data_IF_589962995684
#
_entry.id   IF_589962995684
#
_cell.length_a   1.000
_cell.length_b   1.000
_cell.length_c   1.000
_cell.angle_alpha   90.00
_cell.angle_beta   90.00
_cell.angle_gamma   90.00
#
_symmetry.space_group_name_H-M   'P 1'
#
loop_
_entity.id
_entity.type
_entity.pdbx_description
1 polymer ?
#
# COMPACT_ATOMS: atom_id res chain seq x y z
N UNK A 1 18.86 -48.68 -31.07
CA UNK A 1 19.60 -47.56 -31.02
C UNK A 1 19.09 -47.06 -29.95
N UNK A 2 20.55 -47.07 -29.01
CA UNK A 2 20.70 -46.67 -27.69
C UNK A 2 21.20 -45.17 -27.42
N UNK A 3 20.79 -44.36 -27.62
CA UNK A 3 21.16 -42.94 -27.65
C UNK A 3 21.79 -42.40 -26.13
N UNK A 4 22.82 -43.04 -25.69
CA UNK A 4 23.31 -42.28 -24.59
C UNK A 4 23.72 -40.73 -25.39
N UNK A 5 23.15 -40.10 -24.25
CA UNK A 5 23.34 -38.99 -24.84
C UNK A 5 24.21 -38.38 -23.31
N UNK A 6 25.44 -38.14 -23.41
CA UNK A 6 26.70 -37.57 -22.85
C UNK A 6 25.77 -36.72 -22.12
N UNK A 7 25.50 -37.51 -20.80
CA UNK A 7 25.63 -36.33 -19.19
C UNK A 7 26.16 -34.69 -19.32
N UNK A 8 27.07 -34.61 -20.32
CA UNK A 8 27.48 -33.11 -19.90
C UNK A 8 26.66 -32.55 -20.88
N UNK A 9 26.65 -33.17 -21.99
CA UNK A 9 25.41 -32.49 -23.20
C UNK A 9 24.46 -32.14 -22.76
N UNK A 10 23.59 -32.77 -21.97
CA UNK A 10 22.16 -32.74 -21.36
C UNK A 10 22.31 -31.72 -20.32
N UNK A 11 23.45 -31.76 -19.35
CA UNK A 11 23.45 -30.62 -18.33
C UNK A 11 23.59 -29.12 -18.99
N UNK A 12 24.52 -29.23 -19.91
CA UNK A 12 24.98 -28.14 -20.86
C UNK A 12 23.44 -27.63 -21.43
N UNK A 13 22.82 -28.36 -21.85
CA UNK A 13 21.65 -27.70 -22.42
C UNK A 13 20.21 -27.40 -21.70
N UNK A 14 20.13 -28.48 -20.52
CA UNK A 14 19.27 -27.74 -19.22
C UNK A 14 20.02 -26.13 -18.87
N UNK A 15 20.81 -26.14 -18.08
CA UNK A 15 21.57 -25.07 -18.18
C UNK A 15 21.49 -23.77 -18.66
N UNK A 16 21.72 -24.15 -19.95
CA UNK A 16 21.71 -23.31 -21.11
C UNK A 16 19.67 -22.96 -21.12
N UNK A 17 19.25 -23.56 -21.16
CA UNK A 17 17.41 -23.43 -21.28
C UNK A 17 17.28 -22.76 -20.09
N UNK A 18 17.61 -23.03 -18.90
CA UNK A 18 17.21 -22.41 -17.84
C UNK A 18 17.66 -21.03 -17.36
N UNK A 19 19.29 -20.72 -18.10
CA UNK A 19 19.40 -19.40 -18.12
C UNK A 19 18.73 -18.77 -19.30
N UNK A 20 18.35 -18.92 -20.57
CA UNK A 20 17.28 -18.42 -21.32
C UNK A 20 16.13 -18.12 -20.60
N UNK A 21 15.30 -18.91 -20.24
CA UNK A 21 14.07 -18.44 -19.26
C UNK A 21 14.51 -17.33 -18.15
N UNK A 22 15.11 -17.41 -17.39
CA UNK A 22 15.54 -16.59 -16.76
C UNK A 22 16.25 -15.15 -17.10
N UNK A 23 16.92 -14.89 -18.60
CA UNK A 23 17.01 -13.65 -19.02
C UNK A 23 15.14 -12.90 -19.42
N UNK A 24 14.54 -13.97 -20.11
CA UNK A 24 13.45 -13.96 -20.60
C UNK A 24 12.65 -13.40 -19.39
N UNK A 25 12.88 -14.23 -18.71
CA UNK A 25 11.81 -13.63 -17.03
C UNK A 25 12.56 -11.42 -16.93
N UNK A 26 13.75 -12.19 -16.68
CA UNK A 26 14.21 -10.64 -16.18
C UNK A 26 14.08 -9.40 -17.54
N UNK A 27 14.11 -10.20 -18.42
CA UNK A 27 13.58 -8.65 -19.36
C UNK A 27 12.55 -7.96 -19.48
N UNK A 28 11.41 -9.34 -19.02
CA UNK A 28 9.83 -8.99 -19.03
C UNK A 28 9.42 -7.98 -17.85
N UNK A 29 10.55 -8.41 -16.14
CA UNK A 29 10.69 -8.15 -15.23
C UNK A 29 10.53 -6.26 -15.55
N UNK A 30 12.14 -6.43 -16.26
CA UNK A 30 12.31 -4.58 -16.91
C UNK A 30 11.40 -4.19 -17.16
N UNK A 31 10.83 -4.68 -18.31
CA UNK A 31 9.89 -4.21 -19.21
C UNK A 31 8.50 -3.63 -18.44
N UNK A 32 8.15 -4.37 -18.04
CA UNK A 32 7.03 -4.06 -16.14
C UNK A 32 7.42 -3.19 -15.67
N UNK A 33 8.67 -2.84 -15.15
CA UNK A 33 9.11 -2.04 -13.92
C UNK A 33 8.73 -0.83 -15.22
N UNK A 34 9.75 -0.69 -16.03
CA UNK A 34 9.49 0.82 -17.11
C UNK A 34 8.26 1.07 -17.43
N UNK A 35 7.39 0.41 -18.12
CA UNK A 35 5.97 0.50 -18.38
C UNK A 35 5.07 1.74 -17.12
N UNK A 36 5.43 0.54 -15.93
CA UNK A 36 4.81 1.22 -14.56
C UNK A 36 5.49 2.77 -14.16
N UNK A 37 6.42 2.91 -14.36
CA UNK A 37 7.26 4.46 -14.33
C UNK A 37 6.90 5.57 -14.73
N UNK A 38 6.56 4.91 -16.11
CA UNK A 38 6.15 5.89 -17.32
C UNK A 38 4.69 6.35 -16.97
N UNK A 39 3.64 5.48 -16.68
CA UNK A 39 2.60 5.56 -16.83
C UNK A 39 2.52 6.36 -15.31
N UNK A 40 2.78 6.49 -14.33
CA UNK A 40 2.56 6.86 -12.93
C UNK A 40 3.22 8.25 -13.53
N UNK A 41 4.44 8.28 -14.07
CA UNK A 41 5.03 10.16 -14.33
C UNK A 41 4.23 10.43 -15.19
N UNK A 42 3.38 10.03 -16.36
CA UNK A 42 2.01 10.74 -17.26
C UNK A 42 1.09 11.16 -16.66
N UNK A 43 0.44 10.61 -15.19
CA UNK A 43 -0.45 10.91 -14.88
C UNK A 43 -0.34 11.69 -13.99
N UNK A 44 1.28 11.87 -13.50
CA UNK A 44 1.48 12.88 -12.09
C UNK A 44 1.69 14.09 -12.87
N UNK A 45 2.32 13.94 -14.18
CA UNK A 45 2.55 15.17 -14.85
C UNK A 45 1.14 15.63 -15.16
N UNK A 46 0.11 15.06 -15.96
CA UNK A 46 -0.84 15.78 -16.14
C UNK A 46 -1.54 16.02 -14.44
N UNK A 47 -1.74 15.35 -13.50
CA UNK A 47 -2.42 16.19 -12.38
C UNK A 47 -1.79 17.04 -12.49
N UNK A 48 -0.41 17.79 -12.28
CA UNK A 48 0.24 18.83 -11.67
C UNK A 48 1.44 18.86 -11.01
N UNK A 49 1.74 17.28 -10.66
CA UNK A 49 2.76 17.44 -9.53
C UNK A 49 4.11 17.68 -10.18
N UNK A 50 5.26 17.80 -9.17
CA UNK A 50 6.64 18.06 -9.30
C UNK A 50 7.38 17.11 -9.02
N UNK A 51 8.57 16.81 -9.66
CA UNK A 51 9.32 15.81 -9.08
C UNK A 51 9.66 16.19 -7.35
N UNK A 52 9.91 15.06 -6.89
CA UNK A 52 9.98 15.46 -5.30
C UNK A 52 11.98 14.64 -5.69
N UNK A 53 12.90 15.76 -4.65
CA UNK A 53 13.55 14.92 -4.74
C UNK A 53 13.82 14.70 -3.42
N UNK A 54 13.86 14.99 -2.23
CA UNK A 54 14.11 14.92 -0.46
C UNK A 54 12.90 14.87 0.29
N UNK A 55 12.13 14.40 1.09
CA UNK A 55 11.05 14.65 1.73
C UNK A 55 11.64 15.44 3.01
N UNK A 56 10.93 16.34 3.52
CA UNK A 56 11.04 16.82 4.67
C UNK A 56 11.26 16.26 5.80
N UNK A 57 12.38 16.26 6.96
CA UNK A 57 12.25 15.42 8.23
C UNK A 57 10.98 15.38 9.11
N UNK A 58 9.73 16.19 9.40
CA UNK A 58 8.54 15.93 9.73
C UNK A 58 7.95 15.04 9.00
N UNK A 59 7.79 14.97 7.82
CA UNK A 59 6.97 14.17 6.91
C UNK A 59 7.63 12.60 7.03
N UNK A 60 8.88 12.64 7.38
CA UNK A 60 9.39 11.13 7.50
C UNK A 60 9.34 10.89 8.64
N UNK A 61 9.21 11.36 9.75
CA UNK A 61 8.95 11.11 11.36
C UNK A 61 6.93 10.52 11.31
N UNK A 62 6.54 11.53 10.82
CA UNK A 62 4.83 11.15 10.17
C UNK A 62 4.47 10.20 9.23
N UNK A 63 5.56 9.54 8.44
CA UNK A 63 5.15 8.16 8.02
C UNK A 63 5.95 7.04 8.89
N UNK A 64 6.49 7.23 9.40
CA UNK A 64 7.16 6.09 10.33
C UNK A 64 6.02 5.75 11.19
N UNK A 65 5.58 6.74 11.83
CA UNK A 65 4.76 6.89 12.65
C UNK A 65 3.48 6.05 12.13
N UNK A 66 2.90 6.56 11.22
CA UNK A 66 1.67 5.60 10.29
C UNK A 66 1.86 4.50 9.63
N UNK A 67 3.36 3.86 9.39
CA UNK A 67 4.10 2.62 9.48
C UNK A 67 3.58 1.58 10.47
N UNK A 68 3.98 2.35 11.53
CA UNK A 68 4.20 1.72 13.08
C UNK A 68 3.01 0.70 13.25
N UNK A 69 3.53 -0.62 13.66
CA UNK A 69 5.05 -1.20 14.15
C UNK A 69 5.91 -1.92 13.09
N UNK A 70 5.48 -1.91 11.62
CA UNK A 70 6.21 -2.30 10.63
C UNK A 70 7.70 -0.99 10.59
N UNK A 71 8.92 -1.58 10.61
CA UNK A 71 9.91 -0.91 9.97
C UNK A 71 10.18 -0.05 8.67
N UNK A 72 9.88 1.11 8.83
CA UNK A 72 10.35 1.85 7.36
C UNK A 72 11.49 2.23 7.05
N UNK A 73 11.77 1.01 6.37
CA UNK A 73 13.43 1.27 6.48
C UNK A 73 13.85 2.51 5.28
N UNK A 74 13.34 2.40 4.32
CA UNK A 74 13.62 3.49 3.25
C UNK A 74 11.83 4.17 2.38
N UNK A 75 12.49 5.70 2.54
CA UNK A 75 11.26 6.36 1.60
C UNK A 75 11.82 6.73 0.79
N UNK A 76 11.47 6.85 -0.65
CA UNK A 76 12.03 7.31 -1.78
C UNK A 76 10.97 8.39 -2.54
N UNK A 77 10.46 9.55 -1.75
CA UNK A 77 9.63 10.30 -2.72
C UNK A 77 10.08 10.19 -4.37
N UNK A 78 8.91 10.22 -4.78
CA UNK A 78 9.40 10.51 -6.41
C UNK A 78 8.28 12.14 -6.82
N UNK A 79 7.42 11.86 -6.40
CA UNK A 79 6.27 13.04 -6.74
C UNK A 79 5.36 14.13 -5.89
N UNK A 80 5.78 14.85 -5.57
CA UNK A 80 4.79 16.49 -4.96
C UNK A 80 4.07 17.03 -5.74
N UNK A 81 3.11 17.32 -4.72
CA UNK A 81 1.83 18.81 -5.31
C UNK A 81 1.05 18.83 -3.74
N UNK A 82 1.73 20.37 -4.04
CA UNK A 82 0.79 20.96 -2.55
C UNK A 82 -0.18 21.85 -3.12
N UNK A 83 -1.34 21.31 -1.82
CA UNK A 83 -2.81 21.77 -1.85
C UNK A 83 -2.88 22.58 -0.95
N UNK A 84 -3.71 24.08 -0.59
CA UNK A 84 -4.41 24.46 0.16
C UNK A 84 -4.33 23.77 1.93
N UNK A 85 -4.82 22.16 1.34
CA UNK A 85 -5.05 21.88 2.72
C UNK A 85 -3.92 20.72 3.04
N UNK A 86 -2.81 20.43 2.05
CA UNK A 86 -1.99 20.17 2.51
C UNK A 86 -1.08 19.38 1.55
N UNK A 87 0.21 18.55 1.50
CA UNK A 87 0.98 18.05 0.89
C UNK A 87 0.88 16.93 0.21
N UNK A 88 0.55 16.35 -0.96
CA UNK A 88 0.52 14.85 -1.46
C UNK A 88 1.79 14.85 -2.03
N UNK A 89 2.19 13.59 -1.97
CA UNK A 89 3.23 13.00 -2.01
C UNK A 89 3.29 11.36 -2.63
N UNK A 90 3.82 11.14 -3.68
CA UNK A 90 3.80 9.96 -4.42
C UNK A 90 5.26 9.37 -3.86
N UNK A 91 5.69 7.94 -3.82
CA UNK A 91 6.54 7.70 -2.79
C UNK A 91 6.53 6.31 -3.33
N UNK A 92 7.98 5.72 -3.26
CA UNK A 92 7.96 4.61 -3.25
C UNK A 92 8.65 4.23 -1.71
N UNK A 93 8.81 2.77 -1.30
CA UNK A 93 9.33 2.33 0.18
C UNK A 93 9.48 0.92 0.37
N UNK A 94 9.99 0.46 1.60
CA UNK A 94 10.99 -0.80 1.73
C UNK A 94 10.12 -1.09 3.18
N UNK A 95 9.88 -1.88 3.57
CA UNK A 95 9.48 -1.85 4.97
C UNK A 95 10.07 -3.77 5.46
N UNK A 96 10.71 -3.51 6.37
CA UNK A 96 11.50 -4.70 7.08
C UNK A 96 10.39 -5.32 7.57
N UNK A 97 10.61 -6.62 7.49
CA UNK A 97 9.55 -8.01 7.55
C UNK A 97 10.53 -8.75 8.73
N UNK A 98 10.60 -8.81 9.81
CA UNK A 98 10.56 -10.15 10.69
C UNK A 98 10.12 -11.29 10.45
N UNK A 99 10.68 -12.59 10.04
CA UNK A 99 9.46 -13.42 9.90
C UNK A 99 10.56 -14.66 10.69
N UNK A 100 9.75 -15.71 10.74
CA UNK A 100 10.88 -16.72 11.29
C UNK A 100 11.74 -17.44 10.25
N UNK A 101 11.57 -17.21 9.45
CA UNK A 101 12.53 -18.02 7.99
C UNK A 101 13.58 -17.14 7.73
N UNK A 102 14.00 -15.55 7.91
CA UNK A 102 14.55 -14.97 8.35
C UNK A 102 14.06 -13.27 8.04
N UNK A 103 14.96 -12.51 7.72
CA UNK A 103 14.65 -10.76 7.42
C UNK A 103 14.42 -10.81 6.10
N UNK A 104 13.33 -10.33 5.66
CA UNK A 104 13.12 -10.12 4.36
C UNK A 104 12.43 -7.96 3.98
N UNK A 105 13.09 -7.77 2.73
CA UNK A 105 12.28 -6.19 2.86
C UNK A 105 11.88 -6.47 1.52
N UNK A 106 10.15 -6.37 2.11
CA UNK A 106 9.18 -6.00 1.00
C UNK A 106 9.24 -4.45 0.40
N UNK A 107 8.87 -4.64 -0.77
CA UNK A 107 9.15 -2.99 -1.52
C UNK A 107 7.79 -2.77 -2.22
N UNK A 108 7.20 -1.70 -1.64
CA UNK A 108 6.07 -1.20 -1.97
C UNK A 108 6.80 -0.03 -2.81
N UNK A 109 5.66 0.73 -3.85
CA UNK A 109 5.81 0.93 -5.31
C UNK A 109 4.61 1.84 -5.50
N UNK A 110 4.82 3.36 -5.89
CA UNK A 110 3.71 4.51 -5.91
C UNK A 110 2.74 4.51 -4.75
N UNK A 111 3.18 4.49 -3.25
CA UNK A 111 2.01 4.81 -2.47
C UNK A 111 1.77 6.35 -2.78
N UNK A 112 0.61 6.57 -2.06
CA UNK A 112 0.23 8.07 -1.94
C UNK A 112 0.12 8.11 -0.65
N UNK A 113 0.79 8.96 -0.41
CA UNK A 113 0.68 9.96 1.31
C UNK A 113 0.04 11.39 1.22
N UNK A 114 -1.00 11.42 2.27
CA UNK A 114 -1.27 13.24 2.07
C UNK A 114 -0.94 13.43 3.56
N UNK A 115 0.25 14.66 4.01
CA UNK A 115 0.19 15.34 5.16
C UNK A 115 -0.79 16.81 5.16
N UNK A 116 -1.11 17.04 5.90
CA UNK A 116 -2.57 18.20 6.23
C UNK A 116 -2.00 18.59 7.46
N UNK A 117 -1.84 19.52 8.15
CA UNK A 117 -1.72 20.29 9.32
C UNK A 117 -3.46 20.56 9.78
N UNK A 118 -4.13 20.37 8.72
CA UNK A 118 -5.68 20.17 9.32
C UNK A 118 -6.07 18.87 9.80
N UNK A 119 -5.48 17.97 9.56
CA UNK A 119 -5.58 16.64 10.09
C UNK A 119 -5.41 16.31 11.82
N UNK A 120 -6.10 15.98 12.49
CA UNK A 120 -5.95 15.30 13.71
C UNK A 120 -6.21 14.03 14.22
N UNK A 121 -6.20 13.22 13.47
CA UNK A 121 -6.98 12.00 13.25
C UNK A 121 -5.72 10.77 14.01
N UNK A 122 -6.59 9.91 14.56
CA UNK A 122 -6.43 9.02 15.83
C UNK A 122 -5.34 7.98 14.84
N UNK A 123 -4.84 7.43 15.53
CA UNK A 123 -4.54 6.23 14.91
C UNK A 123 -5.39 5.02 14.44
N UNK A 124 -5.60 5.13 13.25
CA UNK A 124 -6.41 3.70 12.62
C UNK A 124 -5.92 3.24 11.29
N UNK A 125 -5.92 1.88 11.00
CA UNK A 125 -5.97 1.15 9.36
C UNK A 125 -7.03 0.61 8.74
N UNK A 126 -6.70 0.41 7.64
CA UNK A 126 -8.01 -0.58 7.04
C UNK A 126 -7.30 -1.22 6.30
N UNK A 127 -7.72 -2.34 6.13
CA UNK A 127 -6.98 -3.76 5.40
C UNK A 127 -8.15 -4.50 4.56
N UNK A 128 -7.34 -5.06 3.35
CA UNK A 128 -8.61 -5.62 2.81
C UNK A 128 -8.95 -6.76 3.27
N UNK A 129 -10.17 -7.39 3.39
CA UNK A 129 -10.16 -9.22 3.65
C UNK A 129 -9.23 -9.79 2.89
N UNK A 130 -9.30 -10.42 3.10
CA UNK A 130 -8.61 -12.19 2.24
C UNK A 130 -9.92 -13.08 1.78
N UNK A 131 -10.45 -12.80 0.74
CA UNK A 131 -11.13 -14.07 0.21
C UNK A 131 -10.65 -15.11 0.18
N UNK A 132 -11.01 -16.00 1.08
CA UNK A 132 -10.51 -17.40 1.21
C UNK A 132 -11.87 -18.41 1.02
N UNK A 133 -11.84 -18.99 1.38
CA UNK A 133 -12.98 -19.96 1.94
C UNK A 133 -13.13 -20.20 3.48
N UNK A 134 -14.51 -19.93 3.71
CA UNK A 134 -14.94 -20.02 4.98
C UNK A 134 -14.43 -19.81 6.05
N UNK A 135 -13.58 -21.26 6.63
CA UNK A 135 -13.10 -21.25 7.73
C UNK A 135 -11.87 -20.73 7.40
N UNK A 136 -10.93 -20.60 6.39
CA UNK A 136 -9.60 -20.14 6.18
C UNK A 136 -9.82 -18.56 6.17
N UNK A 137 -10.56 -17.95 5.98
CA UNK A 137 -10.89 -16.51 6.36
C UNK A 137 -10.99 -16.00 7.87
N UNK A 138 -11.94 -16.88 8.53
CA UNK A 138 -12.08 -16.55 9.62
C UNK A 138 -10.67 -16.81 10.63
N UNK A 139 -9.91 -17.63 10.11
CA UNK A 139 -8.33 -17.72 11.37
C UNK A 139 -7.59 -16.67 10.24
N UNK A 140 -7.48 -16.16 8.52
CA UNK A 140 -6.88 -14.70 8.68
C UNK A 140 -7.18 -13.71 9.23
N UNK A 141 -8.19 -13.61 9.46
CA UNK A 141 -9.05 -12.82 9.98
C UNK A 141 -8.43 -12.48 11.81
N UNK A 142 -8.65 -13.70 12.39
CA UNK A 142 -7.95 -13.94 13.65
C UNK A 142 -6.92 -13.58 14.11
N UNK A 143 -5.81 -13.95 12.98
CA UNK A 143 -4.46 -13.31 12.65
C UNK A 143 -4.34 -12.29 12.86
N UNK A 144 -5.07 -11.58 11.79
CA UNK A 144 -5.23 -9.97 11.72
C UNK A 144 -5.57 -9.74 13.31
N UNK A 145 -6.57 -9.68 13.74
CA UNK A 145 -7.28 -9.53 14.77
C UNK A 145 -5.92 -9.52 15.84
N UNK A 146 -5.48 -10.21 16.37
CA UNK A 146 -4.24 -10.87 17.33
C UNK A 146 -3.40 -9.64 16.53
N UNK A 147 -2.80 -9.46 15.67
CA UNK A 147 -1.63 -8.25 15.27
C UNK A 147 -2.13 -7.35 16.07
N UNK A 148 -3.22 -7.08 15.28
CA UNK A 148 -3.87 -5.69 15.53
C UNK A 148 -3.85 -5.31 17.36
N UNK A 149 -4.35 -6.22 17.77
CA UNK A 149 -4.78 -6.08 19.38
C UNK A 149 -3.29 -6.22 19.91
N UNK A 150 -2.22 -6.37 19.68
CA UNK A 150 -0.64 -5.79 20.08
C UNK A 150 -0.37 -4.75 20.20
N UNK A 151 -1.12 -4.39 19.13
CA UNK A 151 -0.74 -2.83 18.78
C UNK A 151 -1.81 -2.02 19.43
N UNK A 152 -2.78 -2.54 20.58
CA UNK A 152 -3.55 -1.89 21.59
C UNK A 152 -4.41 -1.73 20.73
N UNK A 153 -5.08 -1.87 19.48
CA UNK A 153 -6.12 -1.88 18.66
C UNK A 153 -6.90 -2.61 18.49
N UNK A 154 -8.19 -2.40 18.03
CA UNK A 154 -9.07 -3.40 18.10
C UNK A 154 -10.07 -3.13 16.91
N UNK A 155 -10.63 -4.05 16.40
CA UNK A 155 -11.63 -3.73 15.51
C UNK A 155 -13.10 -3.08 15.40
N UNK A 156 -12.94 -1.90 14.63
CA UNK A 156 -14.17 -1.46 14.59
C UNK A 156 -15.43 -1.98 13.85
N UNK A 157 -16.44 -2.10 15.00
CA UNK A 157 -17.50 -2.68 14.47
C UNK A 157 -19.11 -1.58 13.22
N UNK A 158 -18.47 -0.21 13.97
CA UNK A 158 -19.46 0.98 13.84
C UNK A 158 -19.17 1.15 12.11
N UNK A 159 -19.36 0.42 11.10
CA UNK A 159 -18.92 0.39 9.88
C UNK A 159 -20.15 0.29 8.86
N UNK A 160 -20.21 1.02 7.73
CA UNK A 160 -21.02 0.47 6.80
C UNK A 160 -20.79 -1.10 6.14
N UNK A 161 -22.19 -2.11 5.97
CA UNK A 161 -22.00 -3.11 5.82
C UNK A 161 -21.09 -3.80 4.24
N UNK A 162 -21.47 -2.79 3.54
CA UNK A 162 -20.67 -2.61 2.06
C UNK A 162 -18.79 -2.71 2.28
N UNK A 163 -18.87 -1.83 3.17
CA UNK A 163 -17.60 -1.86 3.62
C UNK A 163 -17.16 -3.11 4.35
N UNK A 164 -17.57 -3.18 5.24
CA UNK A 164 -17.51 -4.91 6.27
C UNK A 164 -16.84 -6.27 5.53
N UNK A 165 -17.67 -5.98 4.11
CA UNK A 165 -18.07 -7.10 3.32
C UNK A 165 -16.23 -7.39 2.76
N UNK A 166 -15.01 -6.27 2.34
CA UNK A 166 -14.09 -5.92 1.51
C UNK A 166 -13.25 -5.52 2.50
N UNK A 167 -13.27 -5.05 4.11
CA UNK A 167 -11.99 -4.46 4.49
C UNK A 167 -12.93 -4.98 6.24
N UNK A 168 -11.68 -4.57 7.20
CA UNK A 168 -11.40 -4.55 8.13
C UNK A 168 -10.81 -2.96 8.63
N UNK A 169 -11.19 -2.52 9.46
CA UNK A 169 -11.11 -0.90 10.32
C UNK A 169 -10.54 -1.60 11.51
N UNK A 170 -8.76 -1.34 12.17
CA UNK A 170 -8.60 -1.72 13.35
C UNK A 170 -8.12 0.00 13.48
N UNK A 171 -8.49 0.17 15.02
CA UNK A 171 -7.99 2.10 15.40
C UNK A 171 -7.89 1.47 16.62
N UNK A 172 -7.55 2.49 17.65
CA UNK A 172 -7.59 2.19 19.53
C UNK A 172 -8.90 2.57 19.69
N UNK A 173 -9.14 2.00 20.85
CA UNK A 173 -10.40 1.20 21.46
C UNK A 173 -11.22 2.82 22.13
N UNK A 174 -10.52 3.27 22.18
CA UNK A 174 -10.85 5.01 22.40
C UNK A 174 -12.00 5.75 21.20
N UNK A 175 -11.41 5.55 19.68
CA UNK A 175 -11.33 5.86 18.82
C UNK A 175 -12.70 5.37 18.35
N UNK A 176 -12.67 3.70 18.79
CA UNK A 176 -13.63 2.85 18.21
C UNK A 176 -15.38 3.79 17.70
N UNK A 177 -15.70 3.71 19.03
CA UNK A 177 -17.20 4.71 19.50
C UNK A 177 -17.02 5.64 18.27
N UNK A 178 -16.22 6.89 17.91
CA UNK A 178 -16.23 8.35 17.21
C UNK A 178 -16.50 7.39 15.05
N UNK A 179 -17.16 8.51 14.74
CA UNK A 179 -17.02 8.47 13.79
C UNK A 179 -16.04 8.87 13.01
N UNK A 180 -15.12 7.77 12.74
CA UNK A 180 -13.39 7.84 12.71
C UNK A 180 -12.91 8.29 11.18
N UNK A 181 -13.84 7.89 10.30
CA UNK A 181 -14.47 7.76 8.76
C UNK A 181 -15.37 8.37 8.52
N UNK A 182 -15.69 9.71 7.11
CA UNK A 182 -16.86 9.65 6.58
C UNK A 182 -17.19 8.67 5.82
N UNK A 183 -18.99 8.13 5.97
CA UNK A 183 -19.24 6.86 5.41
C UNK A 183 -19.39 6.69 3.39
N UNK A 184 -18.92 7.92 3.18
CA UNK A 184 -19.30 8.73 1.86
C UNK A 184 -17.63 7.93 1.21
N UNK A 185 -16.19 8.20 2.32
CA UNK A 185 -15.35 7.23 1.54
C UNK A 185 -14.82 5.85 1.88
N UNK A 186 -16.00 5.22 3.30
CA UNK A 186 -15.85 3.99 3.14
C UNK A 186 -16.54 3.59 2.24
N UNK A 187 -17.64 4.06 1.87
CA UNK A 187 -18.43 3.32 0.94
C UNK A 187 -17.43 3.20 -0.35
N UNK A 188 -17.00 4.56 -1.20
CA UNK A 188 -15.39 4.63 -2.18
C UNK A 188 -14.55 3.66 -1.54
N UNK A 189 -14.03 3.46 -0.82
CA UNK A 189 -12.74 2.51 -0.47
C UNK A 189 -13.63 0.91 -0.76
N UNK A 190 -14.87 0.59 -0.78
CA UNK A 190 -15.86 -0.61 -0.69
C UNK A 190 -15.98 -0.73 -2.21
N UNK A 191 -15.92 0.11 -2.91
CA UNK A 191 -16.13 -0.15 -4.37
C UNK A 191 -14.70 -0.33 -5.17
N UNK A 192 -13.95 -0.36 -4.50
CA UNK A 192 -12.53 0.07 -5.02
C UNK A 192 -11.09 -1.23 -4.01
N UNK A 193 -12.00 -2.27 -4.34
CA UNK A 193 -10.86 -3.03 -3.67
C UNK A 193 -9.67 -3.26 -3.93
N UNK A 194 -8.80 -3.35 -2.52
CA UNK A 194 -6.64 -3.93 -2.48
C UNK A 194 -6.57 -2.95 -2.19
N UNK A 195 -6.97 -1.49 -1.34
CA UNK A 195 -5.70 -0.52 -0.83
C UNK A 195 -5.85 -1.09 0.86
N UNK A 196 -4.35 -0.98 1.39
CA UNK A 196 -4.07 -0.46 2.45
C UNK A 196 -4.25 0.89 3.29
N UNK A 197 -5.00 1.66 3.93
CA UNK A 197 -5.03 2.80 4.68
C UNK A 197 -4.04 2.47 5.76
N UNK A 198 -3.32 3.83 6.22
CA UNK A 198 -2.63 3.99 7.42
C UNK A 198 -3.03 5.39 7.59
N UNK A 199 -3.30 5.52 8.81
CA UNK A 199 -3.68 7.05 9.19
C UNK A 199 -2.95 7.32 10.77
N UNK A 200 -2.31 8.23 10.48
CA UNK A 200 -1.51 8.98 12.36
C UNK A 200 -1.42 10.30 12.40
N UNK A 201 -1.91 11.11 13.10
CA UNK A 201 -1.98 12.56 13.52
C UNK A 201 -2.51 13.15 11.89
N UNK A 202 -1.36 13.84 11.52
CA UNK A 202 -1.05 14.68 10.22
C UNK A 202 -1.41 13.94 9.00
N UNK A 203 -1.26 12.72 8.94
CA UNK A 203 -0.59 11.71 8.08
C UNK A 203 -2.09 10.31 7.25
N UNK A 204 -2.04 10.59 5.87
CA UNK A 204 -3.17 9.80 5.39
C UNK A 204 -1.98 8.76 4.45
N UNK A 205 -1.84 7.61 4.37
CA UNK A 205 -1.55 6.90 3.57
C UNK A 205 -2.09 5.95 3.01
N UNK A 206 -2.34 5.85 1.24
CA UNK A 206 -2.88 4.91 0.69
C UNK A 206 -1.62 4.12 -0.43
N UNK A 207 -1.96 2.81 0.00
CA UNK A 207 -0.59 1.33 -0.64
C UNK A 207 -1.81 0.88 -1.13
N UNK A 208 -1.21 0.25 -2.28
CA UNK A 208 -1.95 -0.86 -3.14
C UNK A 208 -0.85 -1.35 -3.44
N UNK A 209 -0.41 -2.88 -2.03
CA UNK A 209 0.21 -4.20 -2.42
C UNK A 209 0.67 -4.71 -3.78
N UNK A 210 -0.76 -4.90 -4.44
CA UNK A 210 -0.95 -5.45 -5.19
C UNK A 210 -0.40 -4.61 -6.66
N UNK A 211 -0.04 -3.43 -6.59
CA UNK A 211 0.26 -2.57 -7.91
C UNK A 211 1.24 -3.37 -8.43
N UNK A 212 1.81 -3.89 -8.23
CA UNK A 212 3.50 -4.28 -8.57
C UNK A 212 2.55 -5.29 -9.82
N UNK A 213 1.46 -5.84 -9.54
CA UNK A 213 0.98 -6.92 -10.10
C UNK A 213 -0.15 -6.76 -11.11
N UNK A 214 -1.09 -5.28 -10.61
CA UNK A 214 -2.31 -4.57 -11.04
C UNK A 214 -1.32 -3.64 -11.56
N UNK A 215 -1.53 -2.84 -12.74
CA UNK A 215 -1.58 -1.44 -13.26
C UNK A 215 -2.11 -0.27 -12.41
N UNK A 216 -2.92 -0.83 -11.60
CA UNK A 216 -4.11 -0.50 -10.86
C UNK A 216 -3.55 1.46 -10.42
N UNK A 217 -2.99 0.99 -9.42
CA UNK A 217 -2.00 2.71 -9.18
C UNK A 217 -2.38 3.89 -10.40
N UNK A 218 -1.18 3.19 -11.47
CA UNK A 218 -1.30 4.79 -12.26
C UNK A 218 -2.65 4.72 -12.55
N UNK A 219 -3.69 3.71 -13.13
CA UNK A 219 -4.93 3.82 -13.76
C UNK A 219 -5.88 5.04 -12.93
N UNK A 220 -5.96 4.84 -11.83
CA UNK A 220 -6.61 5.31 -10.97
C UNK A 220 -5.89 6.60 -9.89
N UNK A 221 -4.70 6.68 -10.19
CA UNK A 221 -3.59 7.90 -9.52
C UNK A 221 -5.18 9.21 -8.85
N UNK A 222 -5.80 9.56 -10.17
CA UNK A 222 -6.42 10.88 -9.88
C UNK A 222 -7.83 10.75 -9.10
N UNK A 223 -8.41 9.49 -9.01
CA UNK A 223 -9.79 9.11 -8.14
C UNK A 223 -9.06 8.74 -6.78
N UNK A 224 -8.14 7.97 -6.49
CA UNK A 224 -7.20 8.22 -5.16
C UNK A 224 -7.10 9.45 -4.76
N UNK A 225 -6.45 10.43 -5.35
CA UNK A 225 -5.78 11.58 -5.11
C UNK A 225 -7.11 12.23 -4.40
N UNK A 226 -8.52 12.25 -5.45
CA UNK A 226 -9.19 13.04 -5.03
C UNK A 226 -10.25 12.33 -3.98
N UNK A 227 -9.73 10.99 -3.70
CA UNK A 227 -10.82 10.56 -2.55
C UNK A 227 -9.59 10.86 -0.83
N UNK A 228 -8.63 10.98 -1.26
CA UNK A 228 -7.57 11.59 0.06
C UNK A 228 -7.99 12.76 0.16
N UNK A 229 -8.33 13.47 -0.63
CA UNK A 229 -8.29 15.00 -0.31
C UNK A 229 -9.61 15.08 0.06
N UNK A 230 -11.11 14.20 0.04
CA UNK A 230 -12.06 14.42 0.12
C UNK A 230 -12.09 13.66 1.69
N UNK A 231 -11.54 12.98 1.93
CA UNK A 231 -11.28 12.75 3.43
C UNK A 231 -10.70 13.88 4.20
N UNK A 232 -9.67 14.47 3.97
CA UNK A 232 -9.49 15.47 4.46
C UNK A 232 -9.69 16.73 4.78
N UNK A 233 -10.54 17.15 3.05
CA UNK A 233 -11.47 18.17 3.36
C UNK A 233 -12.60 17.64 4.53
N UNK A 234 -13.15 16.97 4.48
CA UNK A 234 -14.09 16.36 5.16
C UNK A 234 -13.76 16.58 7.07
N UNK A 235 -12.54 15.43 7.46
CA UNK A 235 -12.54 15.67 8.35
C UNK A 235 -11.92 17.44 9.30
N UNK A 236 -10.78 18.28 8.40
CA UNK A 236 -10.93 19.46 8.61
C UNK A 236 -12.11 20.35 8.91
N UNK A 237 -12.84 19.87 8.49
CA UNK A 237 -14.08 20.62 8.31
C UNK A 237 -15.08 20.23 10.04
N UNK A 238 -14.88 18.93 10.55
CA UNK A 238 -15.20 18.60 11.84
C UNK A 238 -14.42 19.16 12.98
N UNK A 239 -13.04 20.32 12.75
CA UNK A 239 -12.54 20.55 14.17
C UNK A 239 -12.91 22.12 14.16
#
# INVERSE_FOLDING_TARGET
MHFSFDSDSFSLLCLGSFLLVFFVLTIIAIAYAAKRKKAIQEVAQKSGFSPAKDLPGRYQESLQAAYAPEDLRRVKPQWQKTYPEGTLVIFDSSIHKTSSDGDSNEAQRGNLALFSPLLDLPHFFIIPRLQAPLQLGNYLDQMMASGASRLGMSLNQSIPPEFDRVYLLYCAPEAASTALVPETALLYLAQHPGFIVRVHADTLVLSDPYASQRQALSTRLEENITVLREICVRFSARA
#
